data_IF_083520278162
#
_entry.id   IF_083520278162
#
_cell.length_a   1.000
_cell.length_b   1.000
_cell.length_c   1.000
_cell.angle_alpha   90.00
_cell.angle_beta   90.00
_cell.angle_gamma   90.00
#
_symmetry.space_group_name_H-M   'P 1'
#
loop_
_entity.id
_entity.type
_entity.pdbx_description
1 polymer ?
#
# COMPACT_ATOMS: atom_id res chain seq x y z
N UNK A 1 -1.37 0.91 21.68
CA UNK A 1 -0.59 0.96 20.10
C UNK A 1 0.26 -0.48 19.94
N UNK A 2 0.24 -1.49 19.29
CA UNK A 2 1.08 -1.79 18.88
C UNK A 2 2.12 -1.91 17.87
N UNK A 3 3.68 -2.14 17.97
CA UNK A 3 4.64 -1.79 16.80
C UNK A 3 4.13 -2.27 15.44
N UNK A 4 4.44 -1.37 14.54
CA UNK A 4 4.42 -1.57 13.25
C UNK A 4 5.57 -1.70 12.42
N UNK A 5 5.89 -3.16 11.60
CA UNK A 5 7.06 -2.61 10.59
C UNK A 5 7.27 -2.50 9.04
N UNK A 6 7.86 -1.39 9.06
CA UNK A 6 8.05 -1.21 7.53
C UNK A 6 8.28 -2.40 6.53
N UNK A 7 7.60 -1.93 5.55
CA UNK A 7 7.51 -3.04 4.22
C UNK A 7 8.82 -3.68 3.54
N UNK A 8 9.62 -2.91 3.38
CA UNK A 8 11.08 -2.22 2.62
C UNK A 8 11.72 -3.47 3.63
N UNK A 9 11.84 -3.61 5.12
CA UNK A 9 12.31 -4.69 5.72
C UNK A 9 11.97 -5.68 6.13
N UNK A 10 10.85 -6.25 5.36
CA UNK A 10 10.66 -7.22 5.48
C UNK A 10 10.99 -8.02 4.04
N UNK A 11 10.51 -9.60 4.10
CA UNK A 11 11.25 -10.41 2.80
C UNK A 11 9.69 -10.37 1.70
N UNK A 12 10.71 -10.64 0.39
CA UNK A 12 9.92 -10.19 -1.04
C UNK A 12 8.27 -11.30 -0.72
N UNK A 13 7.78 -12.25 0.04
CA UNK A 13 6.94 -13.47 0.06
C UNK A 13 5.79 -12.28 0.76
N UNK A 14 6.61 -12.00 2.07
CA UNK A 14 5.58 -11.27 2.74
C UNK A 14 5.12 -9.41 2.40
N UNK A 15 5.84 -8.74 1.44
CA UNK A 15 5.52 -7.31 1.08
C UNK A 15 6.22 -7.49 -0.28
N UNK A 16 5.22 -6.73 -1.10
CA UNK A 16 6.00 -6.60 -2.47
C UNK A 16 7.51 -5.22 -2.27
N UNK A 17 7.39 -4.68 -1.10
CA UNK A 17 8.66 -4.29 -1.14
C UNK A 17 9.75 -5.12 -0.40
N UNK A 18 10.06 -5.68 -0.14
CA UNK A 18 10.61 -6.62 1.12
C UNK A 18 11.88 -7.36 0.07
N UNK A 19 13.21 -7.05 0.66
CA UNK A 19 14.00 -7.99 0.21
C UNK A 19 14.86 -6.56 0.00
N UNK A 20 16.21 -7.29 -0.84
CA UNK A 20 17.42 -6.48 -1.64
C UNK A 20 18.62 -7.00 -0.49
N UNK A 21 19.75 -6.56 -0.85
CA UNK A 21 21.16 -7.04 -0.25
C UNK A 21 21.06 -5.72 0.68
N UNK A 22 20.75 -5.15 1.02
CA UNK A 22 20.62 -3.61 2.38
C UNK A 22 19.46 -3.35 1.81
N UNK A 23 19.62 -2.02 2.40
CA UNK A 23 18.95 -0.78 2.39
C UNK A 23 18.45 -0.44 0.81
N UNK A 24 17.25 -1.10 0.62
CA UNK A 24 16.45 -0.95 -0.59
C UNK A 24 15.24 0.10 -0.70
N UNK A 25 14.96 0.58 -2.15
CA UNK A 25 13.95 1.32 -2.65
C UNK A 25 12.70 0.80 -2.88
N UNK A 26 11.75 1.02 -3.46
CA UNK A 26 10.62 0.63 -3.80
C UNK A 26 10.72 0.22 -4.55
N UNK A 27 11.74 -0.11 -5.73
CA UNK A 27 11.53 -1.17 -6.91
C UNK A 27 9.86 -1.58 -7.86
N UNK A 28 9.33 -0.53 -7.46
CA UNK A 28 8.30 -0.61 -8.10
C UNK A 28 7.77 1.20 -8.93
N UNK A 29 6.69 1.03 -10.11
CA UNK A 29 6.70 2.45 -10.41
C UNK A 29 5.64 3.14 -9.18
N UNK A 30 4.97 2.74 -8.16
CA UNK A 30 4.02 3.20 -7.09
C UNK A 30 4.47 2.33 -6.28
N UNK A 31 4.46 2.93 -4.74
CA UNK A 31 4.11 2.48 -3.52
C UNK A 31 2.80 1.11 -3.21
N UNK A 32 3.23 0.08 -3.04
CA UNK A 32 2.07 -0.93 -2.96
C UNK A 32 1.82 -1.09 -1.37
N UNK A 33 0.25 -1.56 -0.92
CA UNK A 33 0.35 -1.94 0.38
C UNK A 33 0.39 -3.44 0.27
N UNK A 34 0.93 -4.27 1.25
CA UNK A 34 1.09 -5.88 1.26
C UNK A 34 0.17 -6.61 0.74
N UNK A 35 -0.89 -6.23 0.32
CA UNK A 35 -1.56 -6.82 -0.83
C UNK A 35 -1.97 -6.20 -2.31
N UNK A 36 -0.55 -5.85 -2.42
CA UNK A 36 -0.25 -5.00 -3.69
C UNK A 36 -1.07 -4.41 -4.27
N UNK A 37 -2.22 -3.77 -3.48
CA UNK A 37 -2.70 -2.33 -4.02
C UNK A 37 -1.77 -1.39 -4.38
N UNK A 38 -2.01 0.04 -5.19
CA UNK A 38 -1.51 1.04 -4.99
C UNK A 38 -1.89 1.76 -3.47
N UNK A 39 -0.58 2.17 -2.70
CA UNK A 39 -0.98 2.46 -1.15
C UNK A 39 -0.82 4.47 -1.58
N UNK A 40 -1.04 5.08 -2.62
CA UNK A 40 -1.12 6.72 -3.16
C UNK A 40 -1.62 7.01 -4.08
N UNK A 41 -2.45 8.04 -4.21
CA UNK A 41 -3.49 8.33 -5.09
C UNK A 41 -4.83 8.01 -5.62
N UNK A 42 -4.31 6.11 -5.29
CA UNK A 42 -5.65 5.70 -5.52
C UNK A 42 -6.97 5.63 -4.87
N UNK A 43 -7.96 6.23 -5.57
CA UNK A 43 -9.57 6.51 -4.88
C UNK A 43 -10.09 5.25 -4.17
N UNK A 44 -10.53 4.93 -3.29
CA UNK A 44 -10.50 3.31 -2.61
C UNK A 44 -12.10 3.57 -2.41
N UNK A 45 -12.95 4.72 -2.60
CA UNK A 45 -14.19 5.35 -2.30
C UNK A 45 -14.90 4.27 -3.21
N UNK A 46 -15.94 3.18 -3.27
CA UNK A 46 -17.54 2.82 -4.37
C UNK A 46 -18.27 3.20 -4.27
N UNK A 47 -17.39 3.34 -6.02
CA UNK A 47 -18.50 4.09 -7.09
C UNK A 47 -19.83 3.75 -6.49
N UNK A 48 -21.08 4.52 -6.59
CA UNK A 48 -22.35 4.55 -7.00
C UNK A 48 -22.77 4.24 -4.91
N UNK A 49 -22.28 4.78 -3.99
CA UNK A 49 -22.89 4.47 -2.43
C UNK A 49 -24.06 5.18 -2.56
N UNK A 50 -24.60 4.96 -1.69
CA UNK A 50 -26.06 5.54 -1.48
C UNK A 50 -26.09 7.31 -1.00
N UNK A 51 -24.83 7.11 -0.36
CA UNK A 51 -24.95 8.48 0.32
C UNK A 51 -24.55 9.84 -0.91
N UNK A 52 -23.87 9.28 -2.58
CA UNK A 52 -23.57 9.64 -3.28
C UNK A 52 -23.70 10.98 -3.33
N UNK A 53 -25.37 10.97 -3.05
CA UNK A 53 -26.24 12.24 -3.24
C UNK A 53 -25.87 13.27 -2.34
N UNK A 54 -25.16 12.89 -0.43
CA UNK A 54 -25.44 13.82 0.01
C UNK A 54 -23.91 14.52 0.51
N UNK A 55 -23.31 14.62 -0.62
CA UNK A 55 -21.74 14.83 -0.29
C UNK A 55 -21.42 15.74 -1.35
N UNK A 56 -20.89 16.66 -1.16
CA UNK A 56 -21.06 18.37 -1.70
C UNK A 56 -19.40 18.74 -1.73
#
# INVERSE_FOLDING_TARGET
VRPTVRGVAQDPHSHPHGGGEGRSGIGMPSPKSPWGKPARGQKTRRSRKYSDKYII
#
